data_IF_970406670279
#
_entry.id   IF_970406670279
#
_cell.length_a   1.000
_cell.length_b   1.000
_cell.length_c   1.000
_cell.angle_alpha   90.00
_cell.angle_beta   90.00
_cell.angle_gamma   90.00
#
_symmetry.space_group_name_H-M   'P 1'
#
loop_
_entity.id
_entity.type
_entity.pdbx_description
1 polymer ?
#
# COMPACT_ATOMS: atom_id res chain seq x y z
N UNK A 1 -3.18 25.20 15.57
CA UNK A 1 -4.03 23.91 14.42
C UNK A 1 -3.23 23.18 14.51
N UNK A 2 -2.81 22.10 14.93
CA UNK A 2 -2.64 20.80 14.40
C UNK A 2 -3.00 20.34 12.97
N UNK A 3 -2.35 20.74 12.14
CA UNK A 3 -3.07 20.25 10.41
C UNK A 3 -3.87 19.20 10.52
N UNK A 4 -5.14 19.19 10.00
CA UNK A 4 -5.70 17.78 10.14
C UNK A 4 -5.04 16.39 9.12
N UNK A 5 -3.51 16.65 8.71
CA UNK A 5 -2.58 15.81 8.27
C UNK A 5 -2.04 15.32 9.23
N UNK A 6 -1.28 15.80 10.46
CA UNK A 6 -1.02 15.28 11.75
C UNK A 6 -2.06 14.77 12.95
N UNK A 7 -2.91 14.88 12.62
CA UNK A 7 -3.96 13.90 13.56
C UNK A 7 -4.18 12.85 12.92
N UNK A 8 -4.23 12.88 11.61
CA UNK A 8 -4.35 11.18 11.02
C UNK A 8 -3.40 10.83 10.65
N UNK A 9 -2.37 10.99 10.79
CA UNK A 9 -0.94 10.21 10.98
C UNK A 9 -0.69 9.82 12.66
N UNK A 10 -1.25 10.41 13.67
CA UNK A 10 -1.48 9.92 14.85
C UNK A 10 -2.31 8.96 15.00
N UNK A 11 -3.71 9.20 14.26
CA UNK A 11 -4.57 8.09 14.48
C UNK A 11 -4.65 7.07 13.84
N UNK A 12 -3.83 7.04 12.97
CA UNK A 12 -3.54 5.74 11.90
C UNK A 12 -2.23 4.85 12.68
N UNK A 13 -1.34 5.50 13.61
CA UNK A 13 -0.59 4.95 14.44
C UNK A 13 -0.70 4.05 15.44
N UNK A 14 -1.94 4.65 16.13
CA UNK A 14 -2.64 4.05 17.29
C UNK A 14 -3.46 2.88 16.76
N UNK A 15 -4.14 2.97 15.38
CA UNK A 15 -5.05 2.02 14.93
C UNK A 15 -4.73 1.63 13.44
N UNK A 16 -3.68 1.12 13.57
CA UNK A 16 -3.39 0.27 11.63
C UNK A 16 -3.68 0.29 10.87
N UNK A 17 -3.85 0.53 9.60
CA UNK A 17 -4.69 -0.09 9.10
C UNK A 17 -3.75 -1.78 8.02
N UNK A 18 -5.74 -2.23 8.25
CA UNK A 18 -5.74 -3.65 8.00
C UNK A 18 -5.72 -4.17 6.41
N UNK A 19 -5.98 -2.93 5.84
CA UNK A 19 -6.33 -3.55 4.54
C UNK A 19 -5.06 -2.69 4.23
N UNK A 20 -4.47 -2.65 2.67
CA UNK A 20 -3.65 -1.81 2.02
C UNK A 20 -3.50 -1.94 0.59
N UNK A 21 -2.96 -0.86 -0.59
CA UNK A 21 -2.89 -0.81 -1.38
C UNK A 21 -2.16 -0.68 -2.02
N UNK A 22 -1.76 -1.62 -3.10
CA UNK A 22 -0.18 -1.44 -3.86
C UNK A 22 -0.57 -1.28 -4.83
N UNK A 23 0.88 -0.74 -5.43
CA UNK A 23 1.06 -0.45 -6.73
C UNK A 23 1.79 -1.32 -7.83
N UNK A 24 2.05 -1.85 -8.39
CA UNK A 24 2.95 -2.46 -8.77
C UNK A 24 3.03 -2.76 -10.41
N UNK A 25 3.71 -3.40 -10.92
CA UNK A 25 3.96 -3.41 -12.52
C UNK A 25 3.30 -5.27 -13.26
N UNK A 26 2.75 -4.77 -14.49
CA UNK A 26 2.57 -6.09 -14.97
C UNK A 26 3.49 -7.46 -14.68
N UNK A 27 4.97 -6.72 -15.11
CA UNK A 27 6.00 -8.04 -15.19
C UNK A 27 6.68 -8.49 -13.72
N UNK A 28 6.06 -7.15 -12.74
CA UNK A 28 5.63 -7.89 -11.11
C UNK A 28 4.78 -8.48 -10.86
N UNK A 29 3.03 -8.13 -10.80
CA UNK A 29 2.65 -8.97 -10.96
C UNK A 29 2.20 -10.52 -11.22
N UNK A 30 2.96 -10.39 -12.86
CA UNK A 30 3.25 -12.57 -13.21
C UNK A 30 4.30 -12.80 -11.97
N UNK A 31 5.14 -12.45 -11.79
CA UNK A 31 5.77 -12.72 -10.25
C UNK A 31 5.12 -13.08 -9.14
N UNK A 32 4.38 -12.51 -9.21
CA UNK A 32 3.67 -12.75 -7.55
C UNK A 32 2.58 -13.80 -7.78
N UNK A 33 2.03 -14.39 -8.97
CA UNK A 33 1.38 -15.20 -9.87
C UNK A 33 2.00 -16.68 -9.52
N UNK A 34 3.60 -16.41 -10.31
CA UNK A 34 4.19 -17.47 -10.22
C UNK A 34 4.97 -18.45 -9.10
N UNK A 35 4.60 -17.08 -7.85
CA UNK A 35 5.56 -17.60 -6.63
C UNK A 35 4.32 -17.95 -6.20
N UNK A 36 3.11 -17.76 -6.09
CA UNK A 36 1.57 -17.35 -5.09
C UNK A 36 1.85 -16.61 -4.34
N UNK A 37 2.86 -15.52 -4.24
CA UNK A 37 2.84 -14.50 -3.41
C UNK A 37 3.26 -13.12 -3.46
N UNK A 38 3.06 -12.08 -2.86
CA UNK A 38 3.63 -10.68 -2.93
C UNK A 38 4.82 -11.37 -1.53
N UNK A 39 6.28 -10.86 -2.16
CA UNK A 39 7.48 -11.66 -0.84
C UNK A 39 7.75 -10.06 -0.35
N UNK A 40 8.09 -10.31 0.87
CA UNK A 40 8.43 -9.01 2.23
C UNK A 40 9.48 -8.72 1.71
N UNK A 41 9.65 -7.09 1.71
CA UNK A 41 8.81 -6.45 2.33
C UNK A 41 7.75 -5.95 1.79
N UNK A 42 6.52 -5.97 1.96
CA UNK A 42 4.95 -5.76 0.84
C UNK A 42 4.77 -4.16 1.43
N UNK A 43 4.78 -3.67 1.03
CA UNK A 43 4.14 -2.14 0.71
C UNK A 43 3.25 -1.57 0.19
N UNK A 44 2.34 -0.70 0.70
CA UNK A 44 1.14 0.20 0.32
C UNK A 44 0.35 0.69 0.96
N UNK A 45 -0.63 1.88 0.34
CA UNK A 45 -1.15 2.54 0.96
C UNK A 45 -2.84 2.21 2.09
N UNK A 46 -2.79 2.71 2.76
CA UNK A 46 -3.78 2.93 3.52
C UNK A 46 -5.45 3.37 2.45
N UNK A 47 -5.11 4.26 1.51
CA UNK A 47 -6.32 4.27 1.06
C UNK A 47 -6.02 4.29 -0.82
N UNK A 48 -7.33 4.22 -1.49
CA UNK A 48 -6.52 3.85 -2.97
C UNK A 48 -6.17 5.02 -3.69
N UNK A 49 -6.71 6.07 -3.30
CA UNK A 49 -6.40 7.73 -3.58
C UNK A 49 -4.75 8.10 -3.61
N UNK A 50 -4.50 6.88 -2.40
CA UNK A 50 -3.03 7.38 -2.06
C UNK A 50 -1.96 6.58 -2.79
N UNK A 51 -2.75 5.11 -3.08
CA UNK A 51 -1.72 4.25 -3.81
C UNK A 51 -1.90 4.86 -5.84
N UNK A 52 -2.97 5.52 -5.96
CA UNK A 52 -3.35 5.88 -7.15
C UNK A 52 -2.09 6.60 -7.36
N UNK A 53 -2.18 8.43 -6.76
CA UNK A 53 -1.06 9.00 -6.85
C UNK A 53 0.18 8.62 -6.65
N UNK A 54 0.52 8.23 -5.99
CA UNK A 54 1.89 6.84 -6.02
C UNK A 54 2.13 6.12 -7.37
N UNK A 55 1.11 5.49 -7.80
CA UNK A 55 1.68 4.79 -9.33
C UNK A 55 1.41 5.72 -10.24
N UNK A 56 0.48 7.55 -10.07
CA UNK A 56 0.99 8.61 -11.21
C UNK A 56 1.89 8.53 -11.07
N UNK A 57 2.87 8.97 -9.81
CA UNK A 57 4.14 9.82 -9.58
C UNK A 57 5.64 8.62 -10.15
N UNK A 58 5.10 7.55 -10.33
CA UNK A 58 6.46 6.35 -10.24
C UNK A 58 6.06 5.84 -11.56
N UNK A 59 6.89 5.71 -12.35
CA UNK A 59 7.15 5.11 -13.78
C UNK A 59 6.49 3.56 -13.57
N UNK A 60 5.76 3.33 -14.39
CA UNK A 60 5.61 2.20 -14.70
C UNK A 60 4.92 0.94 -14.08
N UNK A 61 3.66 1.54 -12.93
CA UNK A 61 3.38 0.87 -12.27
C UNK A 61 1.96 0.88 -12.43
N UNK A 62 1.37 0.23 -13.08
CA UNK A 62 -0.35 0.42 -14.10
C UNK A 62 -1.05 -0.73 -13.26
N UNK A 63 -1.03 -1.27 -12.32
CA UNK A 63 -1.68 -2.62 -11.61
C UNK A 63 -1.80 -2.01 -10.32
N UNK A 64 -2.70 -1.59 -9.63
CA UNK A 64 -3.53 -1.83 -8.43
C UNK A 64 -3.93 -3.08 -7.47
N UNK A 65 -3.12 -3.58 -6.31
CA UNK A 65 -3.52 -4.70 -5.83
C UNK A 65 -4.05 -4.26 -4.41
N UNK A 66 -5.24 -4.97 -3.94
CA UNK A 66 -5.82 -4.96 -2.45
C UNK A 66 -5.30 -6.33 -2.13
N UNK A 67 -5.41 -6.05 -0.72
CA UNK A 67 -5.31 -7.10 0.07
C UNK A 67 -5.21 -6.93 1.73
N UNK A 68 -5.69 -7.91 2.69
CA UNK A 68 -5.67 -7.61 3.96
C UNK A 68 -4.58 -8.01 4.83
N UNK A 69 -4.43 -7.51 5.89
CA UNK A 69 -2.90 -7.54 6.24
C UNK A 69 -3.49 -7.63 8.32
N UNK A 70 -2.53 -8.24 8.64
CA UNK A 70 -2.52 -8.39 10.20
C UNK A 70 -1.76 -7.31 11.25
N UNK A 71 -0.47 -7.02 10.41
CA UNK A 71 0.32 -6.59 11.22
C UNK A 71 1.39 -5.45 10.16
N UNK A 72 0.87 -4.08 10.08
CA UNK A 72 1.40 -3.04 9.11
C UNK A 72 2.04 -2.23 10.34
N UNK A 73 3.45 -1.38 9.48
CA UNK A 73 4.15 -0.74 10.17
C UNK A 73 3.79 0.52 9.05
N UNK A 74 3.78 1.96 9.47
CA UNK A 74 3.93 2.46 8.66
C UNK A 74 5.78 3.11 8.13
N UNK A 75 5.64 3.32 6.80
CA UNK A 75 6.46 4.04 6.65
C UNK A 75 7.28 5.03 7.32
N UNK A 76 8.43 5.90 6.98
CA UNK A 76 8.73 7.04 7.95
C UNK A 76 8.67 7.72 6.62
N UNK A 77 8.46 7.80 5.05
CA UNK A 77 8.40 8.09 3.83
C UNK A 77 7.63 7.90 2.88
N UNK A 78 7.08 8.23 1.98
CA UNK A 78 6.17 7.85 0.51
C UNK A 78 5.02 8.23 1.14
N UNK A 79 4.13 8.81 2.29
CA UNK A 79 3.06 9.53 2.61
C UNK A 79 3.19 10.66 1.65
N UNK A 80 1.80 10.59 0.68
CA UNK A 80 1.33 11.52 0.16
C UNK A 80 -0.38 12.63 0.51
N UNK A 81 -0.98 13.27 0.38
CA UNK A 81 -2.06 14.13 0.57
C UNK A 81 -3.24 12.80 0.60
N UNK A 82 -3.15 12.35 -0.26
CA UNK A 82 -4.33 10.92 -0.05
C UNK A 82 -4.16 10.16 1.18
N UNK A 83 -3.20 9.37 1.05
CA UNK A 83 -2.54 8.10 2.33
C UNK A 83 -1.47 8.01 2.39
N UNK A 84 -1.42 7.67 3.61
CA UNK A 84 -0.66 7.39 4.10
C UNK A 84 0.43 5.82 3.42
N UNK A 85 1.84 5.60 3.43
CA UNK A 85 2.62 4.75 3.39
C UNK A 85 2.78 3.46 4.23
N UNK A 86 2.31 2.40 4.21
CA UNK A 86 2.60 1.18 5.14
C UNK A 86 3.36 0.00 4.57
N UNK A 87 4.04 -0.53 5.24
CA UNK A 87 4.99 -2.08 4.94
C UNK A 87 4.02 -2.96 6.49
N UNK A 88 4.22 -4.54 5.21
CA UNK A 88 4.62 -5.21 6.27
C UNK A 88 5.14 -6.44 6.28
N UNK A 89 6.03 -7.00 7.18
CA UNK A 89 6.76 -8.03 6.87
C UNK A 89 6.87 -9.32 6.35
N UNK A 90 5.37 -9.37 6.32
CA UNK A 90 4.31 -11.27 6.09
C UNK A 90 3.99 -10.92 4.43
N UNK A 91 4.86 -12.38 3.86
CA UNK A 91 3.95 -12.45 2.59
C UNK A 91 2.83 -12.36 2.30
N UNK A 92 2.20 -11.55 1.19
CA UNK A 92 0.84 -12.07 0.82
C UNK A 92 0.36 -12.54 -0.12
N UNK A 93 -0.61 -13.87 -0.09
CA UNK A 93 -1.04 -14.82 -0.58
C UNK A 93 -2.28 -14.51 -1.38
N UNK A 94 -3.57 -13.60 -0.82
CA UNK A 94 -4.37 -13.60 -1.43
C UNK A 94 -4.42 -11.80 -1.61
N UNK A 95 -4.79 -11.34 -3.07
CA UNK A 95 -5.13 -9.82 -3.37
C UNK A 95 -6.47 -10.17 -4.27
N UNK A 96 -6.47 -8.59 -4.39
CA UNK A 96 -7.41 -8.83 -5.56
C UNK A 96 -6.98 -7.78 -6.38
N UNK A 97 -6.96 -7.84 -8.14
CA UNK A 97 -6.59 -6.64 -8.64
C UNK A 97 -7.77 -5.40 -9.09
N UNK A 98 -7.29 -4.40 -8.84
CA UNK A 98 -8.26 -3.23 -8.49
C UNK A 98 -8.55 -2.69 -10.18
N UNK A 99 -9.55 -2.62 -11.03
CA UNK A 99 -9.35 -2.00 -12.08
C UNK A 99 -9.64 -0.70 -11.96
N UNK A 100 -8.96 0.68 -12.55
CA UNK A 100 -9.23 1.33 -12.34
C UNK A 100 -9.91 2.37 -13.56
#
# INVERSE_FOLDING_TARGET
>A
MTSSWHRRVVDALSTPPTVLYHATTPRKLARYVATGAILPPVRGFDTLEGVQEWARLTNGRTVILKFEVQHTQALPDHHNVYGLAWWTPVAVHHWTVIQG
#
